data_IF_609376070606
#
_entry.id   IF_609376070606
#
_cell.length_a   1.000
_cell.length_b   1.000
_cell.length_c   1.000
_cell.angle_alpha   90.00
_cell.angle_beta   90.00
_cell.angle_gamma   90.00
#
_symmetry.space_group_name_H-M   'P 1'
#
loop_
_entity.id
_entity.type
_entity.pdbx_description
1 polymer ?
#
# COMPACT_ATOMS: atom_id res chain seq x y z
N UNK A 1 -3.97 -5.66 -24.06
CA UNK A 1 -2.93 -4.57 -23.70
C UNK A 1 -3.12 -4.39 -22.60
N UNK A 2 -1.72 -3.83 -21.40
CA UNK A 2 -2.14 -3.98 -19.84
C UNK A 2 -2.45 -2.73 -19.64
N UNK A 3 -3.49 -2.57 -18.87
CA UNK A 3 -4.27 -1.36 -17.83
C UNK A 3 -3.34 -1.30 -16.58
N UNK A 4 -3.52 0.53 -16.39
CA UNK A 4 -2.92 0.67 -14.74
C UNK A 4 -3.07 -0.29 -13.81
N UNK A 5 -2.49 -0.67 -12.87
CA UNK A 5 -2.99 -1.69 -11.88
C UNK A 5 -2.27 -2.58 -11.38
N UNK A 6 -2.95 -3.51 -10.62
CA UNK A 6 -2.04 -4.68 -9.35
C UNK A 6 -2.45 -6.25 -10.58
N UNK A 7 -1.14 -6.78 -10.40
CA UNK A 7 -1.55 -8.11 -10.87
C UNK A 7 -0.67 -8.92 -10.10
N UNK A 8 -1.24 -10.22 -9.98
CA UNK A 8 -0.59 -11.29 -9.51
C UNK A 8 0.71 -12.09 -10.03
N UNK A 9 1.56 -12.30 -9.80
CA UNK A 9 2.62 -12.63 -10.15
C UNK A 9 2.77 -14.02 -9.98
N UNK A 10 3.92 -15.03 -10.78
CA UNK A 10 4.33 -16.44 -10.33
C UNK A 10 5.21 -16.41 -8.80
N UNK A 11 5.65 -14.81 -9.52
CA UNK A 11 6.63 -15.15 -7.71
C UNK A 11 5.92 -15.05 -6.53
N UNK A 12 6.17 -16.13 -5.43
CA UNK A 12 5.59 -16.24 -4.31
C UNK A 12 6.45 -15.29 -2.86
N UNK A 13 4.91 -14.89 -2.15
CA UNK A 13 5.59 -14.75 -0.56
C UNK A 13 5.80 -15.88 0.17
N UNK A 14 6.61 -16.31 0.68
CA UNK A 14 6.73 -17.22 1.91
C UNK A 14 6.96 -16.58 3.18
N UNK A 15 5.93 -17.38 3.85
CA UNK A 15 6.12 -16.70 4.98
C UNK A 15 5.42 -17.95 6.42
N UNK A 16 6.10 -19.16 6.71
CA UNK A 16 6.13 -20.04 7.52
C UNK A 16 5.28 -21.10 6.46
N UNK A 17 4.22 -21.16 6.82
CA UNK A 17 3.07 -22.16 5.81
C UNK A 17 2.87 -21.30 4.78
N UNK A 18 2.49 -19.59 4.76
CA UNK A 18 1.73 -19.10 4.07
C UNK A 18 2.63 -18.92 2.68
N UNK A 19 1.81 -18.92 1.54
CA UNK A 19 2.32 -18.68 0.67
C UNK A 19 1.38 -18.36 -0.39
N UNK A 20 1.68 -16.42 -0.79
CA UNK A 20 0.67 -16.13 -1.91
C UNK A 20 1.47 -15.25 -2.75
N UNK A 21 1.28 -15.33 -3.92
CA UNK A 21 1.75 -14.46 -5.42
C UNK A 21 1.80 -13.54 -4.99
N UNK A 22 3.62 -12.71 -5.24
CA UNK A 22 3.44 -11.35 -4.93
C UNK A 22 2.59 -10.52 -6.03
N UNK A 23 2.29 -9.20 -5.96
CA UNK A 23 1.83 -7.99 -6.62
C UNK A 23 3.31 -7.95 -7.95
N UNK A 24 2.47 -6.87 -8.73
CA UNK A 24 3.40 -6.35 -9.60
C UNK A 24 2.62 -5.37 -9.77
N UNK A 25 3.04 -3.98 -9.64
CA UNK A 25 1.74 -2.61 -10.17
C UNK A 25 2.15 -2.74 -12.04
N UNK A 26 1.73 -2.44 -12.49
CA UNK A 26 1.70 -2.06 -14.09
C UNK A 26 1.01 -0.66 -13.85
N UNK A 27 2.08 0.24 -14.93
CA UNK A 27 1.69 1.59 -15.41
C UNK A 27 1.67 2.14 -16.72
N UNK A 28 0.39 1.98 -17.21
CA UNK A 28 0.36 2.44 -18.55
C UNK A 28 0.37 4.04 -18.83
N UNK A 29 0.91 4.60 -19.19
CA UNK A 29 1.15 6.23 -19.44
C UNK A 29 1.23 6.50 -20.92
N UNK A 30 1.22 6.95 -21.82
CA UNK A 30 1.04 7.44 -23.50
C UNK A 30 1.94 6.35 -23.84
N UNK A 31 1.16 4.56 -23.78
CA UNK A 31 1.53 3.67 -24.56
C UNK A 31 3.08 3.05 -23.94
N UNK A 32 3.60 3.84 -23.03
CA UNK A 32 4.28 3.35 -22.01
C UNK A 32 4.72 2.68 -20.85
N UNK A 33 4.82 1.28 -20.79
CA UNK A 33 4.39 0.76 -19.78
C UNK A 33 5.59 0.60 -18.81
N UNK A 34 5.24 0.54 -17.66
CA UNK A 34 6.47 0.91 -16.33
C UNK A 34 5.68 -0.23 -15.32
N UNK A 35 7.05 -1.14 -15.01
CA UNK A 35 6.48 -2.20 -14.16
C UNK A 35 7.18 -1.78 -12.59
N UNK A 36 6.14 -1.78 -11.92
CA UNK A 36 6.79 -1.62 -10.03
C UNK A 36 7.93 -0.20 -10.46
N UNK A 37 7.44 0.73 -11.25
CA UNK A 37 7.69 2.11 -11.02
C UNK A 37 9.38 2.56 -11.43
N UNK A 38 10.01 1.71 -12.21
CA UNK A 38 11.10 1.33 -12.45
C UNK A 38 11.82 0.68 -13.76
N UNK A 39 11.39 -0.66 -13.81
CA UNK A 39 11.52 -1.56 -15.00
C UNK A 39 10.59 -1.12 -16.36
N UNK A 40 11.40 -0.57 -17.76
CA UNK A 40 10.20 -0.53 -18.99
C UNK A 40 10.02 -1.40 -20.03
N UNK A 41 9.07 -1.90 -19.94
CA UNK A 41 8.94 -2.55 -21.16
C UNK A 41 9.59 -1.34 -22.71
N UNK A 42 10.88 -2.49 -23.20
CA UNK A 42 11.10 -1.47 -24.33
C UNK A 42 10.96 -2.25 -25.78
N UNK A 43 10.54 -3.59 -25.58
CA UNK A 43 10.16 -4.60 -27.03
C UNK A 43 8.55 -5.20 -26.39
N UNK A 44 7.68 -5.21 -27.00
CA UNK A 44 6.43 -5.77 -26.31
C UNK A 44 5.93 -6.83 -27.06
N UNK A 45 4.90 -7.83 -27.34
CA UNK A 45 4.58 -8.63 -28.00
C UNK A 45 5.22 -9.68 -28.69
N UNK A 46 6.60 -10.35 -28.13
CA UNK A 46 6.99 -10.98 -28.98
C UNK A 46 6.23 -12.84 -28.47
N UNK A 47 5.93 -13.19 -29.88
CA UNK A 47 5.24 -14.34 -29.80
C UNK A 47 5.76 -15.83 -29.28
N UNK A 48 5.44 -16.59 -28.46
CA UNK A 48 6.13 -17.77 -28.30
C UNK A 48 5.06 -18.86 -28.68
N UNK A 49 5.33 -19.79 -28.72
CA UNK A 49 4.36 -21.02 -28.69
C UNK A 49 3.28 -21.41 -27.38
N UNK A 50 3.99 -20.77 -26.53
CA UNK A 50 3.11 -20.92 -24.89
C UNK A 50 2.91 -19.48 -24.25
N UNK A 51 3.14 -18.54 -25.17
CA UNK A 51 3.04 -16.86 -24.43
C UNK A 51 3.65 -16.01 -24.84
N UNK A 52 3.70 -14.91 -24.55
CA UNK A 52 3.81 -13.90 -25.17
C UNK A 52 5.41 -13.32 -24.00
N UNK A 53 6.13 -13.02 -25.00
CA UNK A 53 7.34 -12.12 -24.01
C UNK A 53 7.38 -10.59 -24.50
N UNK A 54 7.77 -9.86 -23.20
CA UNK A 54 8.00 -8.79 -23.20
C UNK A 54 9.75 -8.12 -23.01
N UNK A 55 10.13 -7.70 -23.42
CA UNK A 55 11.83 -7.05 -23.34
C UNK A 55 12.11 -6.01 -22.54
N UNK A 56 12.68 -5.67 -21.37
CA UNK A 56 12.18 -4.80 -20.46
C UNK A 56 13.82 -4.35 -20.22
N UNK A 57 13.83 -3.20 -20.05
CA UNK A 57 15.66 -2.25 -19.86
C UNK A 57 16.14 -2.74 -18.17
N UNK A 58 15.49 -3.02 -17.43
CA UNK A 58 15.67 -3.14 -16.35
C UNK A 58 14.92 -4.51 -15.40
N UNK A 59 16.06 -5.74 -14.80
CA UNK A 59 15.30 -6.70 -13.64
C UNK A 59 14.45 -6.25 -12.92
N UNK A 60 13.07 -6.70 -12.95
CA UNK A 60 12.19 -5.98 -12.21
C UNK A 60 12.43 -6.74 -10.47
N UNK A 61 13.06 -5.76 -9.72
CA UNK A 61 13.24 -6.18 -7.96
C UNK A 61 12.10 -6.98 -7.50
N UNK A 62 12.18 -7.39 -6.49
CA UNK A 62 11.15 -8.15 -5.30
C UNK A 62 10.78 -6.85 -5.33
N UNK A 63 9.13 -6.50 -5.32
CA UNK A 63 8.59 -5.17 -4.71
C UNK A 63 8.76 -5.16 -2.63
N UNK A 64 8.44 -4.33 -2.60
CA UNK A 64 8.81 -4.01 -0.72
C UNK A 64 7.05 -3.11 -0.62
N UNK A 65 6.63 -3.06 0.26
CA UNK A 65 5.35 -2.14 0.81
C UNK A 65 5.85 -0.78 -0.05
N UNK A 66 7.15 0.33 0.03
CA UNK A 66 7.89 0.80 -0.65
C UNK A 66 7.93 0.92 -1.64
N UNK A 67 8.28 0.30 -2.37
CA UNK A 67 8.23 -0.20 -4.05
C UNK A 67 6.75 0.33 -4.14
N UNK A 68 5.46 -0.44 -4.12
CA UNK A 68 4.33 0.29 -4.21
C UNK A 68 3.87 1.51 -4.34
N UNK A 69 4.71 2.20 -2.79
CA UNK A 69 4.28 3.37 -2.89
C UNK A 69 4.72 4.71 -3.70
N UNK A 70 5.70 4.04 -4.24
CA UNK A 70 6.93 4.75 -5.22
C UNK A 70 6.33 4.70 -6.65
N UNK A 71 5.47 3.03 -6.71
CA UNK A 71 5.20 2.83 -8.14
C UNK A 71 3.90 3.41 -8.32
N UNK A 72 3.20 3.09 -7.79
CA UNK A 72 2.02 3.94 -7.70
C UNK A 72 1.26 5.39 -7.67
N UNK A 73 1.35 6.09 -8.80
CA UNK A 73 0.74 7.63 -8.65
C UNK A 73 -0.41 8.08 -7.99
N UNK A 74 -1.14 6.96 -7.53
CA UNK A 74 -2.70 7.44 -6.82
C UNK A 74 -2.28 7.30 -5.41
N UNK A 75 -0.49 7.21 -4.73
CA UNK A 75 -0.22 7.16 -3.28
C UNK A 75 0.98 7.81 -3.23
N UNK A 76 1.51 9.18 -4.01
CA UNK A 76 2.44 9.74 -3.83
C UNK A 76 2.37 10.84 -2.39
N UNK A 77 0.97 11.57 -2.22
CA UNK A 77 0.77 12.09 -1.23
C UNK A 77 1.20 10.94 0.43
N UNK A 78 0.53 9.46 0.10
CA UNK A 78 1.14 8.50 1.17
C UNK A 78 2.72 8.76 1.58
N UNK A 79 3.34 8.51 0.15
CA UNK A 79 4.83 8.66 -0.06
C UNK A 79 5.36 9.83 0.63
N UNK A 80 4.71 11.06 -0.14
CA UNK A 80 5.73 12.21 0.62
C UNK A 80 5.06 12.43 2.30
N UNK A 81 4.22 11.93 2.70
CA UNK A 81 3.68 11.62 4.16
C UNK A 81 4.66 11.21 4.62
N UNK A 82 5.13 9.86 4.07
CA UNK A 82 6.14 8.65 4.80
C UNK A 82 7.80 9.60 5.26
N UNK A 83 8.20 10.28 3.83
CA UNK A 83 9.13 10.91 3.62
C UNK A 83 9.46 12.44 4.15
N UNK A 84 8.61 12.78 4.84
CA UNK A 84 8.49 14.03 5.24
C UNK A 84 9.73 14.38 6.05
N UNK A 85 10.42 15.52 6.21
CA UNK A 85 12.10 15.39 6.84
C UNK A 85 11.59 15.79 8.07
N UNK A 86 10.83 16.17 8.20
CA UNK A 86 10.87 16.47 9.78
C UNK A 86 10.31 15.13 10.84
N UNK A 87 9.85 14.18 10.28
CA UNK A 87 9.59 13.02 11.51
C UNK A 87 10.63 12.79 12.04
N UNK A 88 10.34 12.17 13.00
CA UNK A 88 11.37 11.73 13.85
C UNK A 88 11.43 10.36 13.89
N UNK A 89 10.67 8.92 12.70
CA UNK A 89 10.45 8.23 12.69
C UNK A 89 10.76 8.27 11.12
N UNK A 90 11.68 7.38 10.79
CA UNK A 90 11.90 7.24 9.45
C UNK A 90 11.25 5.89 9.14
N UNK A 91 9.74 6.10 8.31
CA UNK A 91 8.77 4.82 8.56
C UNK A 91 9.20 4.00 6.84
N UNK A 92 9.73 5.29 5.68
CA UNK A 92 10.24 4.57 4.87
C UNK A 92 11.27 3.26 5.12
N UNK A 93 12.28 3.50 6.03
CA UNK A 93 13.26 2.38 6.32
C UNK A 93 12.25 1.35 7.04
N UNK A 94 11.29 1.59 8.22
CA UNK A 94 10.87 0.72 8.73
C UNK A 94 9.89 -0.40 7.73
N UNK A 95 9.06 0.49 6.91
CA UNK A 95 8.10 -0.39 6.37
C UNK A 95 9.31 -0.81 4.83
N UNK A 96 10.44 -0.55 4.34
CA UNK A 96 11.41 -1.94 4.16
C UNK A 96 11.95 -2.88 4.82
N UNK A 97 11.97 -3.30 5.92
CA UNK A 97 12.13 -3.80 6.71
C UNK A 97 11.93 -5.09 6.40
N UNK A 98 12.65 -6.21 6.07
CA UNK A 98 12.50 -7.40 5.28
C UNK A 98 11.96 -8.34 5.99
N UNK A 99 10.58 -9.50 5.45
CA UNK A 99 10.69 -10.50 6.32
C UNK A 99 11.01 -10.80 7.17
N UNK A 100 10.76 -11.75 8.41
CA UNK A 100 11.73 -12.37 9.26
C UNK A 100 12.07 -11.38 9.79
N UNK A 101 12.18 -10.29 9.96
CA UNK A 101 13.03 -9.52 10.91
C UNK A 101 11.78 -8.19 11.09
N UNK A 102 11.65 -8.29 12.49
CA UNK A 102 10.31 -7.03 13.40
C UNK A 102 10.68 -6.03 13.49
N UNK A 103 9.81 -5.34 12.68
CA UNK A 103 7.94 -5.35 13.06
C UNK A 103 7.68 -6.55 11.44
N UNK A 104 8.43 -6.59 10.37
CA UNK A 104 8.13 -7.34 9.40
C UNK A 104 7.28 -8.37 9.58
N UNK A 105 6.33 -9.31 9.38
CA UNK A 105 5.50 -8.55 8.36
C UNK A 105 4.20 -7.17 8.16
N UNK A 106 4.29 -6.83 6.92
CA UNK A 106 3.32 -5.68 8.14
C UNK A 106 1.63 -5.55 7.36
N UNK A 107 0.64 -5.09 7.36
CA UNK A 107 -0.55 -4.45 6.23
C UNK A 107 -0.73 -3.14 6.89
N UNK A 108 -0.35 -2.55 5.80
CA UNK A 108 -0.78 -1.20 5.24
C UNK A 108 -2.10 -0.40 4.65
N UNK A 109 -2.85 -0.36 5.34
CA UNK A 109 -3.98 0.59 4.78
C UNK A 109 -3.76 1.77 4.26
N UNK A 110 -3.33 1.92 2.83
CA UNK A 110 -2.57 2.97 1.74
C UNK A 110 -3.87 3.77 1.57
N UNK A 111 -3.87 5.13 2.27
CA UNK A 111 -4.65 6.28 2.00
C UNK A 111 -4.48 6.72 0.27
N UNK A 112 -5.47 6.71 -0.45
CA UNK A 112 -5.34 7.62 -2.12
C UNK A 112 -4.95 8.76 -1.80
N UNK A 113 -4.67 9.43 -2.83
CA UNK A 113 -3.99 11.27 -3.50
C UNK A 113 -5.15 11.98 -2.65
N UNK A 114 -6.92 11.52 -3.25
CA UNK A 114 -7.54 12.09 -3.05
C UNK A 114 -8.22 11.59 -0.93
N UNK A 115 -8.27 10.85 -0.62
CA UNK A 115 -7.86 10.76 0.78
C UNK A 115 -7.31 11.58 1.27
N UNK A 116 -5.81 11.96 1.24
CA UNK A 116 -5.20 13.01 1.79
C UNK A 116 -5.84 14.52 1.42
N UNK A 117 -6.16 14.68 0.03
CA UNK A 117 -6.61 15.72 0.05
C UNK A 117 -7.95 16.01 0.59
N UNK A 118 -9.24 15.44 0.64
CA UNK A 118 -10.18 15.88 1.62
C UNK A 118 -9.82 15.53 3.18
N UNK A 119 -8.63 15.07 3.82
CA UNK A 119 -7.89 15.18 5.03
C UNK A 119 -7.48 16.63 4.87
N UNK A 120 -7.07 17.16 4.14
CA UNK A 120 -6.39 18.41 4.45
C UNK A 120 -7.65 19.56 4.60
N UNK A 121 -8.83 19.88 3.71
CA UNK A 121 -9.71 19.98 4.00
C UNK A 121 -10.66 19.97 4.81
N UNK A 122 -10.64 18.61 5.76
CA UNK A 122 -10.94 18.58 7.00
C UNK A 122 -10.40 19.26 8.17
N UNK A 123 -9.17 19.11 7.83
CA UNK A 123 -7.78 20.25 8.67
C UNK A 123 -8.12 21.62 8.99
N UNK A 124 -8.88 22.39 7.84
CA UNK A 124 -8.31 23.50 7.44
C UNK A 124 -6.82 23.71 6.86
N UNK A 125 -6.26 22.98 6.41
CA UNK A 125 -4.53 23.22 6.18
C UNK A 125 -4.41 23.36 4.74
N UNK A 126 -3.07 23.74 4.28
CA UNK A 126 -3.41 23.56 2.83
C UNK A 126 -2.54 22.59 1.81
N UNK A 127 -1.92 21.82 2.89
CA UNK A 127 -0.99 20.86 2.34
C UNK A 127 -0.27 20.12 3.51
N UNK A 128 0.16 18.87 3.28
CA UNK A 128 0.57 17.95 4.12
C UNK A 128 1.66 19.19 4.95
N UNK A 129 2.49 19.88 4.52
CA UNK A 129 3.21 20.27 5.96
C UNK A 129 2.67 21.38 7.10
N UNK A 130 1.51 21.53 6.48
CA UNK A 130 0.51 22.26 7.61
C UNK A 130 0.26 20.78 8.74
N UNK A 131 0.33 20.06 8.57
CA UNK A 131 -0.15 19.40 9.71
C UNK A 131 1.25 18.85 10.63
N UNK A 132 1.12 19.30 11.76
CA UNK A 132 2.29 18.74 13.12
C UNK A 132 3.22 18.00 13.20
N UNK A 133 4.25 17.61 12.93
CA UNK A 133 4.94 16.18 13.16
C UNK A 133 4.17 14.79 13.87
N UNK A 134 3.58 15.43 15.54
CA UNK A 134 2.56 14.32 16.18
C UNK A 134 1.98 14.01 15.63
N UNK A 135 1.19 14.84 15.09
CA UNK A 135 -0.46 14.68 14.79
C UNK A 135 0.04 13.37 13.17
N UNK A 136 0.87 13.65 12.11
CA UNK A 136 1.15 12.87 11.30
C UNK A 136 2.11 11.83 11.32
N UNK A 137 2.43 11.73 12.45
CA UNK A 137 3.41 10.40 12.88
C UNK A 137 2.43 9.39 13.71
N UNK A 138 1.57 10.22 14.33
CA UNK A 138 0.12 9.17 14.80
C UNK A 138 -0.81 8.73 13.81
N UNK A 139 -1.11 9.36 12.64
CA UNK A 139 -1.83 9.29 12.15
C UNK A 139 -1.24 7.80 10.82
N UNK A 140 0.11 8.15 10.79
CA UNK A 140 0.97 7.33 10.02
C UNK A 140 0.99 5.43 10.70
N UNK A 141 1.67 5.84 12.29
CA UNK A 141 1.22 4.66 13.02
C UNK A 141 -0.33 3.96 12.91
N UNK A 142 -1.09 5.00 13.01
CA UNK A 142 -2.46 4.26 13.12
C UNK A 142 -2.98 3.60 11.56
N UNK A 143 -2.02 3.71 10.50
CA UNK A 143 -2.16 2.58 9.13
C UNK A 143 -1.80 1.70 8.86
N UNK A 144 -0.95 1.19 10.13
CA UNK A 144 -0.12 0.15 9.79
C UNK A 144 -0.47 -1.20 11.06
N UNK A 145 -0.38 -2.10 10.80
CA UNK A 145 -0.03 -3.18 11.58
C UNK A 145 1.70 -4.01 11.26
N UNK A 146 1.92 -4.38 12.64
CA UNK A 146 3.17 -4.99 12.71
C UNK A 146 2.99 -6.32 12.89
N UNK A 147 4.03 -6.79 12.36
CA UNK A 147 3.92 -8.71 12.53
C UNK A 147 2.95 -9.30 12.06
N UNK A 148 2.38 -8.87 11.08
CA UNK A 148 0.87 -9.61 10.26
C UNK A 148 0.67 -9.33 9.16
N UNK A 149 0.18 -10.37 8.64
CA UNK A 149 -0.04 -10.21 7.25
C UNK A 149 -1.64 -10.29 6.93
N UNK A 150 -2.27 -9.52 7.42
CA UNK A 150 -3.48 -9.76 7.00
C UNK A 150 -4.39 -9.46 5.90
N UNK A 151 -5.03 -10.26 5.44
CA UNK A 151 -5.71 -10.40 4.15
C UNK A 151 -7.07 -10.18 3.93
N UNK A 152 -7.50 -10.19 3.28
CA UNK A 152 -9.07 -9.91 2.98
C UNK A 152 -9.92 -10.73 3.12
N UNK A 153 -9.68 -11.74 3.16
CA UNK A 153 -10.32 -12.77 3.89
C UNK A 153 -10.20 -13.67 5.33
N UNK A 154 -9.41 -12.63 6.14
CA UNK A 154 -9.10 -12.53 7.76
C UNK A 154 -9.62 -11.53 7.98
N UNK A 155 -11.04 -10.35 7.23
CA UNK A 155 -11.33 -9.52 7.71
C UNK A 155 -12.70 -10.48 7.76
N UNK A 156 -13.77 -9.98 8.73
CA UNK A 156 -15.04 -9.60 9.26
C UNK A 156 -15.43 -8.55 9.96
N UNK A 157 -16.87 -9.04 10.03
CA UNK A 157 -18.00 -7.43 10.75
C UNK A 157 -17.60 -8.07 11.75
N UNK A 158 -17.44 -6.52 12.34
CA UNK A 158 -16.93 -5.93 13.88
C UNK A 158 -15.43 -6.32 14.47
N UNK A 159 -14.81 -7.07 13.35
CA UNK A 159 -13.06 -7.42 13.39
C UNK A 159 -12.30 -6.49 14.14
N UNK A 160 -11.72 -6.55 15.73
CA UNK A 160 -11.11 -5.31 15.68
C UNK A 160 -9.43 -5.45 15.52
N UNK A 161 -8.77 -4.95 14.39
CA UNK A 161 -7.41 -5.00 14.50
C UNK A 161 -6.18 -3.76 14.88
N UNK A 162 -5.45 -3.96 15.64
CA UNK A 162 -4.58 -3.46 16.25
C UNK A 162 -3.34 -2.91 15.66
N UNK A 163 -3.61 -1.81 15.07
CA UNK A 163 -2.47 -1.03 14.36
C UNK A 163 -1.45 -0.61 15.31
N UNK A 164 -0.64 -0.41 15.06
CA UNK A 164 0.78 0.35 15.76
C UNK A 164 0.46 1.85 16.47
N UNK A 165 -0.98 2.06 16.33
CA UNK A 165 -1.30 3.45 16.74
C UNK A 165 -2.36 3.40 17.70
N UNK A 166 -3.22 2.36 17.31
CA UNK A 166 -4.09 2.11 18.31
C UNK A 166 -5.64 1.14 17.60
N UNK A 167 -6.51 0.88 18.42
CA UNK A 167 -7.23 -0.21 17.33
C UNK A 167 -8.24 0.51 16.59
N UNK A 168 -8.24 -0.28 15.02
CA UNK A 168 -9.48 -0.03 14.61
C UNK A 168 -10.28 -0.88 14.00
N UNK A 169 -11.80 -1.10 13.63
CA UNK A 169 -12.76 -1.64 13.23
C UNK A 169 -12.97 -1.90 12.18
N UNK A 170 -12.80 -3.10 11.40
CA UNK A 170 -13.01 -3.81 10.43
C UNK A 170 -14.64 -3.90 10.11
N UNK A 171 -15.24 -4.12 9.35
CA UNK A 171 -16.78 -4.50 8.40
C UNK A 171 -16.88 -4.91 7.34
N UNK A 172 -17.53 -5.79 6.82
CA UNK A 172 -17.68 -6.39 5.20
C UNK A 172 -19.19 -6.42 5.14
N UNK A 173 -20.31 -6.15 5.73
CA UNK A 173 -21.99 -6.25 5.46
C UNK A 173 -21.97 -5.65 4.41
N UNK A 174 -21.36 -4.57 4.29
CA UNK A 174 -22.13 -3.91 3.16
C UNK A 174 -20.83 -3.14 2.27
N UNK A 175 -19.98 -4.00 1.80
CA UNK A 175 -18.35 -3.88 1.76
C UNK A 175 -17.09 -3.68 2.31
N UNK A 176 -16.27 -3.60 2.02
CA UNK A 176 -14.91 -3.55 2.77
C UNK A 176 -14.88 -2.68 3.27
N UNK A 177 -14.81 -2.36 4.74
CA UNK A 177 -14.63 -1.15 5.47
C UNK A 177 -13.79 -0.77 6.57
N UNK A 178 -12.95 0.18 6.85
CA UNK A 178 -12.50 0.53 8.60
C UNK A 178 -13.50 1.33 8.81
N UNK A 179 -13.74 1.42 10.26
CA UNK A 179 -13.94 2.55 11.41
C UNK A 179 -12.89 2.78 12.15
N UNK A 180 -12.77 4.02 12.10
CA UNK A 180 -11.33 4.52 12.78
C UNK A 180 -12.07 4.68 14.50
N UNK A 181 -10.92 5.55 14.99
CA UNK A 181 -11.44 6.08 16.74
C UNK A 181 -12.80 7.13 16.49
N UNK A 182 -12.63 7.80 15.68
CA UNK A 182 -13.54 9.04 15.19
C UNK A 182 -15.29 8.90 15.32
N UNK A 183 -15.30 7.63 14.42
CA UNK A 183 -16.24 6.37 14.44
C UNK A 183 -16.33 7.08 12.88
N UNK A 184 -15.21 7.19 11.87
CA UNK A 184 -15.22 7.52 10.31
C UNK A 184 -14.97 6.32 9.34
N UNK A 185 -15.60 5.96 8.78
CA UNK A 185 -15.69 5.35 7.85
C UNK A 185 -14.94 5.54 6.47
N UNK A 186 -14.18 4.16 6.20
CA UNK A 186 -13.05 4.56 5.12
C UNK A 186 -13.44 3.23 4.48
N UNK A 187 -14.01 3.15 3.44
CA UNK A 187 -13.60 2.07 2.43
C UNK A 187 -12.54 1.44 1.56
N UNK A 188 -12.06 0.20 1.93
CA UNK A 188 -11.27 -0.37 1.20
C UNK A 188 -11.95 -0.77 0.18
N UNK A 189 -10.81 0.22 -1.73
CA UNK A 189 -11.11 0.11 -2.48
C UNK A 189 -10.00 -0.90 -3.30
N UNK A 190 -9.24 -1.34 -2.69
CA UNK A 190 -8.11 -2.68 -3.10
C UNK A 190 -7.67 -3.53 -2.52
N UNK A 191 -7.67 -4.54 -2.71
CA UNK A 191 -7.43 -5.31 -1.54
C UNK A 191 -5.87 -6.14 -2.06
N UNK A 192 -5.07 -7.20 -1.28
CA UNK A 192 -4.49 -7.84 -0.86
C UNK A 192 -3.31 -7.62 -1.91
N UNK A 193 -2.88 -6.48 -1.99
CA UNK A 193 -1.88 -6.14 -2.98
C UNK A 193 -0.19 -6.39 -2.43
N UNK A 194 0.13 -7.76 -2.96
CA UNK A 194 1.49 -8.29 -1.71
C UNK A 194 2.83 -8.19 -2.61
N UNK A 195 3.25 -7.69 -1.25
CA UNK A 195 4.81 -6.83 -1.27
C UNK A 195 5.89 -8.19 -0.91
N UNK A 196 6.78 -8.42 -0.86
CA UNK A 196 7.54 -9.11 0.04
C UNK A 196 7.69 -9.01 1.69
N UNK A 197 7.02 -8.15 1.85
CA UNK A 197 7.34 -7.40 3.32
C UNK A 197 6.05 -7.28 4.09
N UNK A 198 5.11 -7.84 3.42
CA UNK A 198 3.34 -7.54 3.98
C UNK A 198 2.73 -7.50 2.57
N UNK A 199 1.39 -6.88 2.69
CA UNK A 199 0.02 -6.68 2.07
C UNK A 199 -0.22 -5.14 2.34
N UNK A 200 -1.00 -4.92 1.19
CA UNK A 200 -1.41 -3.48 1.75
C UNK A 200 -2.94 -3.43 0.71
N UNK A 201 -3.59 -2.63 1.67
CA UNK A 201 -5.11 -2.31 1.33
C UNK A 201 -5.25 -0.82 0.64
N UNK A 202 -5.56 -0.67 -0.24
CA UNK A 202 -6.02 1.29 -0.41
C UNK A 202 -7.21 0.99 0.08
N UNK A 203 -7.31 2.39 0.80
CA UNK A 203 -8.14 3.64 1.19
C UNK A 203 -8.68 4.31 0.50
N UNK A 204 -9.81 4.73 0.84
CA UNK A 204 -10.43 5.51 0.09
C UNK A 204 -10.67 7.00 1.10
N UNK A 205 -10.16 7.31 2.11
CA UNK A 205 -10.15 7.84 3.52
C UNK A 205 -9.07 7.89 4.60
N UNK A 206 -8.34 8.84 4.33
CA UNK A 206 -7.56 8.88 5.79
C UNK A 206 -8.39 8.45 7.16
N UNK A 207 -7.66 7.38 8.14
CA UNK A 207 -8.02 6.69 9.45
C UNK A 207 -7.25 7.57 10.50
N UNK A 208 -8.15 7.89 11.47
CA UNK A 208 -7.20 9.38 12.66
C UNK A 208 -7.52 8.26 14.06
N UNK A 209 -6.44 8.25 14.34
CA UNK A 209 -6.20 8.05 16.07
C UNK A 209 -7.35 9.23 17.03
N UNK A 210 -7.95 9.07 17.94
CA UNK A 210 -8.14 9.76 19.23
C UNK A 210 -7.04 10.92 19.30
#
# INVERSE_FOLDING_TARGET
DFETGYYKTAAQYINGNSMNNLSMHIEQVNMRVTLNGESRITQGNVYATNGIIHAIDKVIPIPSIVTFAKADRNLTNLLTALTRSDLTVDFASILSTNVGTSPAPFTVFAPTDQAFIDLLVELGVQSLSGIDEPTLKATLTYHVIGEANVYSTDLSDNLQLNTLGGPITANMSLGATLTDANSRVSNIIAVDIQANNGVIHVIDKVILPN
#
